data_IF_688226980876
#
_entry.id   IF_688226980876
#
_cell.length_a   1.000
_cell.length_b   1.000
_cell.length_c   1.000
_cell.angle_alpha   90.00
_cell.angle_beta   90.00
_cell.angle_gamma   90.00
#
_symmetry.space_group_name_H-M   'P 1'
#
loop_
_entity.id
_entity.type
_entity.pdbx_description
1 polymer ?
#
# COMPACT_ATOMS: atom_id res chain seq x y z
N UNK A 1 -24.49 -6.28 21.10
CA UNK A 1 -24.61 -5.61 19.55
C UNK A 1 -23.30 -6.70 18.69
N UNK A 2 -23.89 -7.09 17.47
CA UNK A 2 -22.98 -7.83 16.77
C UNK A 2 -22.09 -6.66 15.41
N UNK A 3 -21.39 -6.84 15.84
CA UNK A 3 -20.27 -6.26 14.91
C UNK A 3 -19.93 -6.88 13.22
N UNK A 4 -20.79 -6.27 12.43
CA UNK A 4 -20.65 -6.83 11.26
C UNK A 4 -19.19 -7.82 10.83
N UNK A 5 -19.14 -8.59 10.26
CA UNK A 5 -17.77 -8.99 9.91
C UNK A 5 -17.37 -8.40 9.20
N UNK A 6 -17.37 -7.42 7.96
CA UNK A 6 -16.66 -6.56 7.58
C UNK A 6 -15.93 -5.55 8.43
N UNK A 7 -16.97 -4.86 9.51
CA UNK A 7 -16.09 -4.37 10.59
C UNK A 7 -14.97 -4.37 11.09
N UNK A 8 -15.45 -5.84 11.48
CA UNK A 8 -14.15 -6.54 12.53
C UNK A 8 -12.59 -7.02 11.44
N UNK A 9 -13.38 -7.09 10.20
CA UNK A 9 -12.02 -7.34 9.40
C UNK A 9 -11.10 -6.11 9.10
N UNK A 10 -12.06 -4.96 9.19
CA UNK A 10 -11.23 -3.51 9.18
C UNK A 10 -10.42 -2.81 10.29
N UNK A 11 -10.92 -3.34 11.16
CA UNK A 11 -10.53 -3.47 12.50
C UNK A 11 -9.36 -4.02 13.08
N UNK A 12 -9.24 -4.96 12.59
CA UNK A 12 -7.57 -5.89 12.21
C UNK A 12 -6.53 -5.28 11.51
N UNK A 13 -7.30 -5.05 10.37
CA UNK A 13 -6.20 -4.43 9.41
C UNK A 13 -6.19 -3.10 9.73
N UNK A 14 -6.60 -2.45 10.36
CA UNK A 14 -6.28 -0.82 11.21
C UNK A 14 -5.35 -0.81 12.54
N UNK A 15 -5.96 -2.00 13.21
CA UNK A 15 -4.73 -2.52 14.01
C UNK A 15 -3.13 -3.30 13.93
N UNK A 16 -3.49 -3.78 12.63
CA UNK A 16 -1.83 -4.44 12.23
C UNK A 16 -1.23 -3.30 11.35
N UNK A 17 -1.92 -2.63 11.43
CA UNK A 17 -1.22 -1.35 10.29
C UNK A 17 -0.12 -0.80 11.27
N UNK A 18 -0.79 -0.27 12.47
CA UNK A 18 -0.28 0.64 13.35
C UNK A 18 0.64 -0.53 14.58
N UNK A 19 0.13 -1.91 14.31
CA UNK A 19 1.14 -3.19 14.94
C UNK A 19 2.71 -2.99 13.92
N UNK A 20 2.18 -3.04 12.63
CA UNK A 20 3.70 -3.30 11.76
C UNK A 20 4.49 -2.01 11.50
N UNK A 21 3.95 -0.60 11.84
CA UNK A 21 4.54 0.70 11.14
C UNK A 21 5.45 1.00 13.16
N UNK A 22 4.81 0.26 14.19
CA UNK A 22 5.69 0.77 15.78
C UNK A 22 6.77 -0.55 15.76
N UNK A 23 6.65 -1.88 15.08
CA UNK A 23 7.53 -2.58 15.63
C UNK A 23 7.96 -3.59 14.12
N UNK A 24 8.04 -2.98 12.99
CA UNK A 24 7.96 -3.62 12.12
C UNK A 24 7.46 -4.94 11.51
N UNK A 25 7.22 -5.41 10.34
CA UNK A 25 6.74 -6.97 9.84
C UNK A 25 7.16 -7.86 11.03
N UNK A 26 8.33 -8.47 10.86
CA UNK A 26 9.12 -9.00 11.45
C UNK A 26 8.93 -9.46 12.60
N UNK A 27 9.05 -8.26 13.30
CA UNK A 27 8.79 -7.75 14.91
C UNK A 27 7.34 -8.19 15.32
N UNK A 28 6.00 -7.66 14.50
CA UNK A 28 4.83 -7.18 14.90
C UNK A 28 4.14 -8.69 15.19
N UNK A 29 3.24 -8.44 16.23
CA UNK A 29 2.71 -9.71 17.22
C UNK A 29 0.93 -9.95 16.32
N UNK A 30 0.68 -10.87 15.88
CA UNK A 30 -0.72 -11.31 15.59
C UNK A 30 -1.63 -11.36 17.43
N UNK A 31 -0.76 -11.69 18.47
CA UNK A 31 -1.84 -11.59 19.78
C UNK A 31 -1.83 -10.21 20.16
N UNK A 32 -1.29 -9.28 20.03
CA UNK A 32 -1.44 -7.76 20.00
C UNK A 32 -2.40 -7.24 19.13
N UNK A 33 -2.28 -7.52 17.77
CA UNK A 33 -3.29 -7.11 17.18
C UNK A 33 -4.72 -7.74 16.98
N UNK A 34 -4.62 -9.35 17.49
CA UNK A 34 -5.85 -10.04 17.82
C UNK A 34 -6.86 -8.49 19.01
N UNK A 35 -6.12 -8.57 20.35
CA UNK A 35 -5.97 -8.14 21.46
C UNK A 35 -6.90 -6.50 21.00
N UNK A 36 -5.82 -5.57 20.28
CA UNK A 36 -6.34 -4.23 19.80
C UNK A 36 -8.03 -4.12 19.01
N UNK A 37 -7.78 -5.20 18.13
CA UNK A 37 -8.95 -5.43 17.05
C UNK A 37 -10.57 -5.90 18.34
N UNK A 38 -10.05 -6.54 19.82
CA UNK A 38 -11.11 -6.70 20.29
C UNK A 38 -11.41 -7.94 19.84
N UNK A 39 -10.82 -8.83 19.43
CA UNK A 39 -11.05 -10.16 19.25
C UNK A 39 -10.13 -11.07 19.87
N UNK A 40 -10.58 -12.67 19.04
CA UNK A 40 -8.96 -13.56 19.62
C UNK A 40 -8.38 -13.78 19.15
N UNK A 41 -6.91 -14.78 19.13
CA UNK A 41 -6.45 -14.63 18.28
C UNK A 41 -6.75 -16.02 17.29
N UNK A 42 -7.70 -16.94 17.91
CA UNK A 42 -8.13 -17.77 16.70
C UNK A 42 -9.27 -17.07 15.59
N UNK A 43 -10.01 -15.89 16.59
CA UNK A 43 -10.96 -15.56 15.55
C UNK A 43 -10.25 -15.05 14.21
N UNK A 44 -9.14 -14.61 14.99
CA UNK A 44 -8.06 -13.63 13.72
C UNK A 44 -7.57 -14.83 12.53
N UNK A 45 -7.47 -15.47 13.38
CA UNK A 45 -6.90 -16.61 11.95
C UNK A 45 -8.29 -17.07 11.10
N UNK A 46 -9.22 -16.84 11.44
CA UNK A 46 -10.15 -17.21 10.77
C UNK A 46 -10.46 -15.95 9.09
N UNK A 47 -9.86 -14.83 9.29
CA UNK A 47 -10.31 -13.67 8.71
C UNK A 47 -9.09 -13.82 7.99
N UNK A 48 -7.46 -14.20 8.19
CA UNK A 48 -6.34 -14.10 7.83
C UNK A 48 -5.18 -15.26 7.73
N UNK A 49 -5.21 -15.73 7.34
CA UNK A 49 -4.80 -17.44 7.35
C UNK A 49 -3.25 -17.29 8.04
N UNK A 50 -2.34 -16.25 7.73
CA UNK A 50 -1.15 -15.46 8.49
C UNK A 50 -0.88 -14.59 8.12
N UNK A 51 -0.13 -14.07 8.77
CA UNK A 51 0.93 -12.63 8.97
C UNK A 51 1.13 -11.83 7.75
N UNK A 52 1.62 -12.93 6.82
CA UNK A 52 1.85 -12.30 5.51
C UNK A 52 0.96 -11.78 4.64
N UNK A 53 -0.65 -12.82 5.04
CA UNK A 53 -1.79 -12.39 4.28
C UNK A 53 -2.51 -11.06 4.88
N UNK A 54 -2.06 -11.10 6.21
CA UNK A 54 -2.82 -9.78 7.10
C UNK A 54 -1.97 -9.11 6.25
N UNK A 55 -0.23 -8.77 6.10
CA UNK A 55 0.32 -7.75 5.66
C UNK A 55 -0.43 -7.28 3.95
N UNK A 56 -0.67 -8.23 3.42
CA UNK A 56 -1.17 -8.23 1.96
C UNK A 56 -2.60 -7.08 2.36
N UNK A 57 -3.41 -7.34 2.94
CA UNK A 57 -4.05 -6.50 3.12
C UNK A 57 -4.01 -4.99 3.36
N UNK A 58 -2.92 -4.83 4.32
CA UNK A 58 -3.06 -3.71 4.91
C UNK A 58 -2.54 -2.62 4.05
N UNK A 59 -1.07 -3.16 2.62
CA UNK A 59 -0.39 -2.81 2.04
C UNK A 59 -1.46 -2.69 0.72
N UNK A 60 -2.52 -3.53 0.47
CA UNK A 60 -3.61 -3.51 -0.89
C UNK A 60 -3.57 -2.23 -1.49
N UNK A 61 -3.84 -1.07 -0.49
CA UNK A 61 -4.74 0.14 -0.83
C UNK A 61 -3.28 0.81 -1.69
N UNK A 62 -1.98 0.61 -1.24
CA UNK A 62 -0.73 1.39 -1.59
C UNK A 62 -0.20 0.61 -2.53
N UNK A 63 -0.12 -0.81 -2.54
CA UNK A 63 0.20 -1.39 -3.69
C UNK A 63 -0.72 -1.08 -4.99
N UNK A 64 -1.95 -1.21 -5.14
CA UNK A 64 -3.15 -0.58 -6.53
C UNK A 64 -2.78 0.60 -6.86
N UNK A 65 -2.59 1.24 -6.08
CA UNK A 65 -1.95 2.88 -6.23
C UNK A 65 -0.67 2.78 -7.27
N UNK A 66 -0.11 2.28 -6.36
CA UNK A 66 1.60 2.12 -7.23
C UNK A 66 1.70 1.37 -8.60
N UNK A 67 0.80 0.40 -8.89
CA UNK A 67 0.64 -0.59 -10.26
C UNK A 67 -0.37 0.72 -10.77
N UNK A 68 -1.47 1.50 -10.48
CA UNK A 68 -1.64 2.67 -11.37
C UNK A 68 -0.60 3.13 -11.88
N UNK A 69 -0.03 4.16 -10.92
CA UNK A 69 1.59 5.21 -11.19
C UNK A 69 2.05 4.59 -12.31
N UNK A 70 2.51 3.25 -12.03
CA UNK A 70 3.44 2.84 -13.18
C UNK A 70 2.91 2.61 -14.33
N UNK A 71 1.85 2.34 -14.40
CA UNK A 71 0.36 2.09 -15.41
C UNK A 71 0.50 3.08 -16.13
N UNK A 72 -0.06 4.50 -15.72
CA UNK A 72 -0.27 5.58 -16.35
C UNK A 72 0.39 6.62 -16.75
N UNK A 73 1.84 6.63 -15.68
CA UNK A 73 3.09 7.49 -15.55
C UNK A 73 3.87 7.01 -16.20
N UNK A 74 4.80 5.94 -15.68
CA UNK A 74 6.07 5.54 -16.43
C UNK A 74 6.15 4.47 -16.91
N UNK A 75 5.01 3.84 -17.86
CA UNK A 75 5.15 3.34 -19.17
C UNK A 75 5.30 4.11 -20.13
N UNK A 76 4.89 5.09 -20.06
CA UNK A 76 4.58 5.95 -21.37
C UNK A 76 5.72 7.26 -21.44
N UNK A 77 6.69 6.68 -22.26
CA UNK A 77 7.42 8.10 -22.85
C UNK A 77 6.26 9.27 -23.02
N UNK A 78 6.53 10.47 -21.72
CA UNK A 78 5.48 11.74 -22.45
C UNK A 78 6.35 12.37 -23.14
N UNK A 79 6.43 12.27 -24.61
CA UNK A 79 7.24 13.49 -25.46
C UNK A 79 6.38 14.68 -25.42
N UNK A 80 6.78 15.35 -24.88
CA UNK A 80 5.95 16.73 -24.94
C UNK A 80 6.99 17.59 -26.32
N UNK A 81 6.32 18.14 -27.03
CA UNK A 81 6.47 18.64 -28.48
C UNK A 81 6.24 20.25 -28.44
N UNK A 82 5.30 20.35 -27.08
CA UNK A 82 4.79 21.62 -27.57
C UNK A 82 4.02 22.27 -25.92
N UNK A 83 4.27 23.59 -25.36
CA UNK A 83 3.89 24.25 -24.29
C UNK A 83 2.02 23.86 -24.17
N UNK A 84 1.85 23.49 -25.11
CA UNK A 84 0.05 22.89 -25.09
C UNK A 84 -0.04 22.06 -24.75
N UNK A 85 0.77 20.89 -25.16
CA UNK A 85 0.92 19.71 -24.55
C UNK A 85 1.81 19.64 -22.97
N UNK A 86 2.67 20.40 -22.53
CA UNK A 86 2.71 20.54 -21.17
C UNK A 86 1.26 20.82 -20.62
N UNK A 87 0.73 21.80 -20.44
CA UNK A 87 -0.60 22.09 -19.77
C UNK A 87 -1.59 20.96 -19.96
N UNK A 88 -1.43 20.07 -20.68
CA UNK A 88 -2.57 19.18 -21.35
C UNK A 88 -1.94 18.02 -19.72
N UNK A 89 -0.74 17.88 -19.76
CA UNK A 89 -0.13 16.64 -19.05
C UNK A 89 -0.45 16.88 -18.04
N UNK A 90 -0.14 18.32 -17.47
CA UNK A 90 -0.07 19.01 -15.53
C UNK A 90 -1.30 18.98 -15.31
N UNK A 91 -2.47 19.10 -16.09
CA UNK A 91 -3.90 18.83 -16.30
C UNK A 91 -4.15 17.47 -15.15
N UNK A 92 -3.87 16.58 -16.36
CA UNK A 92 -3.45 15.33 -16.19
C UNK A 92 -2.98 14.59 -15.23
N UNK A 93 -1.86 15.07 -14.94
CA UNK A 93 -1.11 15.25 -13.47
C UNK A 93 -2.28 15.68 -12.42
N UNK A 94 -2.58 16.51 -12.58
CA UNK A 94 -3.49 17.28 -11.28
C UNK A 94 -5.14 16.74 -11.12
N UNK A 95 -5.37 15.73 -12.30
CA UNK A 95 -6.19 14.61 -11.86
C UNK A 95 -5.83 13.68 -11.29
N UNK A 96 -5.12 13.76 -11.87
CA UNK A 96 -4.19 11.98 -10.99
C UNK A 96 -4.30 12.13 -9.40
N UNK A 97 -3.30 13.42 -8.94
CA UNK A 97 -3.58 13.96 -7.44
C UNK A 97 -4.45 14.28 -6.86
N UNK A 98 -5.62 14.19 -7.68
CA UNK A 98 -7.04 14.52 -6.89
C UNK A 98 -7.77 13.23 -6.88
N UNK A 99 -7.46 12.50 -7.87
CA UNK A 99 -8.07 10.88 -7.10
C UNK A 99 -7.87 10.08 -6.00
N UNK A 100 -8.83 9.91 -5.36
CA UNK A 100 -8.38 9.71 -4.29
C UNK A 100 -7.18 7.84 -4.11
N UNK A 101 -7.08 7.72 -4.83
CA UNK A 101 -5.70 6.75 -5.04
C UNK A 101 -4.46 7.40 -4.61
N UNK A 102 -4.46 8.37 -4.96
CA UNK A 102 -2.63 8.96 -4.41
C UNK A 102 -2.44 9.50 -3.41
N UNK A 103 -3.43 9.44 -2.55
CA UNK A 103 -3.69 9.57 -0.91
C UNK A 103 -2.81 8.13 -0.43
N UNK A 104 -2.67 7.57 -1.17
CA UNK A 104 -2.18 5.54 -0.81
C UNK A 104 -0.69 5.89 -0.94
N UNK A 105 -0.34 6.46 -1.90
CA UNK A 105 1.20 6.44 -2.30
C UNK A 105 1.72 7.20 -1.32
N UNK A 106 1.36 8.12 -0.81
CA UNK A 106 2.03 9.28 0.11
C UNK A 106 1.31 8.94 1.75
N UNK A 107 0.73 7.92 1.92
CA UNK A 107 0.47 7.46 3.37
C UNK A 107 1.30 6.87 4.02
N UNK A 108 1.56 6.37 5.73
CA UNK A 108 2.37 5.74 6.42
C UNK A 108 2.41 4.23 5.72
N UNK A 109 1.75 3.78 5.27
CA UNK A 109 1.68 1.97 4.46
C UNK A 109 2.98 1.98 3.62
N UNK A 110 3.95 3.29 3.24
CA UNK A 110 4.86 2.97 2.63
C UNK A 110 5.82 2.58 3.44
N UNK A 111 6.20 3.33 4.69
CA UNK A 111 7.02 3.27 5.44
C UNK A 111 7.07 1.57 5.78
N UNK A 112 6.05 1.01 6.13
CA UNK A 112 6.26 -0.63 6.29
C UNK A 112 6.50 -0.96 4.84
N UNK A 113 6.42 -0.96 3.60
CA UNK A 113 6.82 -1.71 2.62
C UNK A 113 8.39 -1.18 2.24
N UNK A 114 8.84 -0.06 2.73
CA UNK A 114 10.21 0.08 2.71
C UNK A 114 11.01 -0.12 3.60
N UNK A 115 10.58 -0.82 4.50
CA UNK A 115 11.50 -1.49 5.80
C UNK A 115 10.75 -2.87 5.72
N UNK A 116 9.98 -3.63 4.59
CA UNK A 116 10.16 -4.89 4.50
C UNK A 116 11.54 -5.11 4.01
N UNK A 117 12.26 -6.90 4.59
CA UNK A 117 13.25 -7.58 4.26
C UNK A 117 12.86 -8.72 3.86
N UNK A 118 11.52 -9.12 4.11
CA UNK A 118 11.26 -10.49 3.52
C UNK A 118 10.23 -10.15 2.91
N UNK A 119 9.23 -11.43 2.31
CA UNK A 119 7.78 -11.59 1.63
C UNK A 119 8.11 -11.35 0.18
N UNK A 120 7.01 -11.35 -0.60
CA UNK A 120 7.05 -11.02 -1.83
C UNK A 120 6.34 -9.54 -2.22
N UNK A 121 5.98 -8.52 -1.09
CA UNK A 121 5.73 -7.73 -1.26
C UNK A 121 6.96 -6.91 -0.88
N UNK A 122 8.41 -7.18 -0.57
CA UNK A 122 9.88 -6.92 -0.70
C UNK A 122 9.72 -6.48 -2.14
N UNK A 123 9.85 -7.64 -3.08
CA UNK A 123 10.43 -7.67 -4.49
C UNK A 123 8.80 -7.02 -5.22
N UNK A 124 8.01 -6.84 -5.07
CA UNK A 124 7.29 -5.64 -5.31
C UNK A 124 7.42 -4.84 -5.42
N UNK A 125 7.75 -4.23 -3.98
CA UNK A 125 8.74 -2.92 -4.03
C UNK A 125 9.84 -2.80 -4.75
N UNK A 126 11.31 -3.16 -4.69
CA UNK A 126 12.32 -3.60 -5.45
C UNK A 126 11.91 -3.32 -6.89
N UNK A 127 10.89 -4.12 -6.79
CA UNK A 127 10.13 -3.91 -8.86
C UNK A 127 9.73 -2.20 -8.98
N UNK A 128 8.78 -1.80 -8.14
CA UNK A 128 8.60 -0.30 -8.06
C UNK A 128 9.55 0.78 -8.29
N UNK A 129 10.80 0.75 -7.41
CA UNK A 129 11.85 1.43 -7.49
C UNK A 129 12.78 1.69 -8.75
N UNK A 130 12.59 0.12 -9.58
CA UNK A 130 13.38 -0.13 -10.42
C UNK A 130 12.65 0.43 -11.83
N UNK A 131 11.71 0.32 -11.59
CA UNK A 131 10.78 1.32 -12.68
C UNK A 131 11.30 2.76 -12.67
N UNK A 132 10.90 3.16 -10.96
CA UNK A 132 11.11 4.38 -11.02
C UNK A 132 12.56 4.73 -10.92
N UNK A 133 13.70 3.95 -11.17
CA UNK A 133 14.61 4.54 -11.26
C UNK A 133 14.91 4.53 -13.32
N UNK A 134 14.41 3.82 -13.82
CA UNK A 134 14.54 3.60 -15.18
C UNK A 134 13.77 4.97 -15.33
N UNK A 135 12.53 5.28 -15.62
CA UNK A 135 11.89 6.71 -15.35
C UNK A 135 12.78 7.68 -15.07
N UNK A 136 14.05 7.80 -14.11
CA UNK A 136 14.17 9.20 -13.98
C UNK A 136 15.79 8.92 -14.12
N UNK A 137 16.29 7.91 -15.17
CA UNK A 137 17.32 7.78 -15.73
C UNK A 137 17.58 8.05 -16.94
N UNK A 138 17.13 9.46 -17.65
CA UNK A 138 17.22 9.86 -18.81
C UNK A 138 18.65 10.93 -18.83
#
# INVERSE_FOLDING_TARGET
MQIKKEDLKNDIIEAAKVEFLHHGYEGASMRIIASKSHTTLGNLYNYFTNKEELLGAVLEPSIKSLNKLVEVHLNEEIQVHSLEEVDEALDQFGDFFEESDFRYIMDERLIILFELKTTEYKEKRDWFLLKFKQHMAW
#
